data_IF_322513098783
#
_entry.id   IF_322513098783
#
_cell.length_a   1.000
_cell.length_b   1.000
_cell.length_c   1.000
_cell.angle_alpha   90.00
_cell.angle_beta   90.00
_cell.angle_gamma   90.00
#
_symmetry.space_group_name_H-M   'P 1'
#
loop_
_entity.id
_entity.type
_entity.pdbx_description
1 polymer ?
#
# COMPACT_ATOMS: atom_id res chain seq x y z
N UNK A 1 0.10 -0.62 22.64
CA UNK A 1 -0.72 0.83 22.56
C UNK A 1 -1.31 0.88 21.25
N UNK A 2 -2.87 1.22 20.85
CA UNK A 2 -3.17 1.24 19.61
C UNK A 2 -2.59 2.82 19.05
N UNK A 3 -2.29 2.59 18.02
CA UNK A 3 -1.50 3.38 17.25
C UNK A 3 -2.44 4.84 16.76
N UNK A 4 -3.90 4.58 16.47
CA UNK A 4 -4.91 5.90 16.87
C UNK A 4 -4.62 6.18 18.44
N UNK A 5 -4.51 5.30 19.61
CA UNK A 5 -4.47 5.78 20.66
C UNK A 5 -3.24 6.89 21.08
N UNK A 6 -2.46 6.62 20.82
CA UNK A 6 -1.28 7.04 20.84
C UNK A 6 -1.18 8.52 19.97
N UNK A 7 -1.45 8.01 18.17
CA UNK A 7 -1.81 9.85 17.99
C UNK A 7 -2.62 11.05 18.23
N UNK A 8 -4.23 10.23 19.03
CA UNK A 8 -4.55 11.20 19.87
C UNK A 8 -4.31 11.52 21.19
N UNK A 9 -3.48 10.84 21.66
CA UNK A 9 -2.66 11.47 23.22
C UNK A 9 -1.87 12.28 22.57
N UNK A 10 -0.89 12.12 21.51
CA UNK A 10 -0.10 13.44 20.97
C UNK A 10 -0.44 14.55 20.56
N UNK A 11 -1.84 14.31 19.87
CA UNK A 11 -2.73 15.64 19.35
C UNK A 11 -3.45 16.26 20.71
N UNK A 12 -3.72 15.47 21.86
CA UNK A 12 -4.03 16.71 22.76
C UNK A 12 -2.76 17.16 23.67
N UNK A 13 -1.53 16.50 23.42
CA UNK A 13 -0.33 17.06 23.93
C UNK A 13 0.12 18.34 23.03
N UNK A 14 -0.17 18.46 21.97
CA UNK A 14 0.23 19.83 21.30
C UNK A 14 -1.18 20.63 21.38
N UNK A 15 -1.85 20.06 21.48
CA UNK A 15 -3.09 21.27 21.94
C UNK A 15 -2.59 22.03 22.81
N UNK A 16 -2.20 21.36 24.21
CA UNK A 16 -1.84 21.78 25.45
C UNK A 16 -0.80 23.00 25.43
N UNK A 17 0.58 22.26 24.43
CA UNK A 17 1.60 22.69 24.37
C UNK A 17 1.28 24.07 23.39
N UNK A 18 0.85 24.01 22.07
CA UNK A 18 0.29 25.09 21.55
C UNK A 18 -0.44 26.06 22.18
N UNK A 19 -1.29 25.98 23.30
CA UNK A 19 -2.07 27.01 24.19
C UNK A 19 -1.02 27.54 25.13
N UNK A 20 -0.01 27.09 25.72
CA UNK A 20 0.61 27.81 26.86
C UNK A 20 1.87 28.36 26.05
N UNK A 21 2.19 28.19 24.85
CA UNK A 21 3.16 29.11 23.86
C UNK A 21 2.11 30.39 23.65
N UNK A 22 1.03 30.65 22.99
CA UNK A 22 0.00 31.06 22.46
C UNK A 22 -0.08 31.97 23.93
N UNK A 23 -0.94 31.46 25.31
CA UNK A 23 -1.15 32.40 26.06
C UNK A 23 -0.22 32.95 27.04
N UNK A 24 1.08 32.67 27.02
CA UNK A 24 2.84 33.12 28.24
C UNK A 24 3.48 32.86 27.03
N UNK A 25 4.13 33.91 25.98
CA UNK A 25 5.14 33.51 24.97
C UNK A 25 6.72 34.16 25.68
N UNK A 26 5.81 35.43 26.74
CA UNK A 26 6.97 35.70 27.56
C UNK A 26 7.67 34.87 28.32
N UNK A 27 6.84 34.41 29.54
CA UNK A 27 7.19 33.40 30.61
C UNK A 27 8.24 31.97 30.11
N UNK A 28 7.83 31.56 28.86
CA UNK A 28 8.15 30.67 28.19
C UNK A 28 10.00 30.95 27.52
N UNK A 29 9.48 32.10 26.95
CA UNK A 29 11.10 33.08 26.33
C UNK A 29 12.30 33.09 27.02
N UNK A 30 11.46 33.32 28.64
CA UNK A 30 12.27 33.96 29.85
C UNK A 30 12.74 32.84 30.24
N UNK A 31 11.87 31.29 30.21
CA UNK A 31 12.53 30.04 30.63
C UNK A 31 13.19 29.65 30.30
N UNK A 32 13.73 29.25 28.60
CA UNK A 32 14.59 28.51 27.96
C UNK A 32 15.63 29.31 27.23
N UNK A 33 15.62 31.52 27.35
CA UNK A 33 16.59 32.11 27.16
C UNK A 33 16.62 32.26 25.68
N UNK A 34 15.04 32.29 25.10
CA UNK A 34 14.78 33.03 23.57
C UNK A 34 14.56 34.31 23.82
N UNK A 35 14.96 35.51 24.57
CA UNK A 35 14.84 37.27 24.77
C UNK A 35 14.71 37.49 23.23
N UNK A 36 13.35 38.18 23.42
CA UNK A 36 13.23 38.73 21.79
C UNK A 36 12.78 37.93 20.77
N UNK A 37 12.78 36.87 20.88
CA UNK A 37 11.77 35.62 19.30
C UNK A 37 10.23 35.50 20.06
N UNK A 38 9.33 36.29 20.23
CA UNK A 38 8.00 36.36 21.03
C UNK A 38 7.16 35.83 19.84
N UNK A 39 7.07 36.38 18.41
CA UNK A 39 6.46 36.22 17.58
C UNK A 39 6.73 35.01 17.03
N UNK A 40 7.86 33.98 16.88
CA UNK A 40 7.81 32.86 16.66
C UNK A 40 7.56 32.24 17.68
N UNK A 41 7.78 32.46 18.68
CA UNK A 41 6.95 31.45 19.68
C UNK A 41 5.32 31.10 19.59
N UNK A 42 4.93 32.44 19.00
CA UNK A 42 3.13 32.10 19.13
C UNK A 42 2.91 31.57 17.77
N UNK A 43 3.71 32.05 16.80
CA UNK A 43 3.01 31.18 15.68
C UNK A 43 3.81 29.97 15.53
N UNK A 44 4.62 29.55 16.39
CA UNK A 44 5.25 27.83 16.52
C UNK A 44 3.35 27.06 17.41
N UNK A 45 2.91 27.84 18.86
CA UNK A 45 1.56 27.65 19.59
C UNK A 45 1.06 27.42 18.54
N UNK A 46 0.55 28.31 17.45
CA UNK A 46 -0.20 28.47 16.64
C UNK A 46 -0.45 27.20 15.58
N UNK A 47 0.94 27.14 15.52
CA UNK A 47 0.62 25.38 14.91
C UNK A 47 0.88 23.83 15.30
N UNK A 48 1.14 24.14 16.69
CA UNK A 48 1.12 23.33 17.26
C UNK A 48 -0.77 22.73 17.66
N UNK A 49 -1.33 24.10 17.87
CA UNK A 49 -3.09 23.84 17.73
C UNK A 49 -3.38 23.31 16.48
N UNK A 50 -2.98 23.81 15.56
CA UNK A 50 -3.72 23.34 14.43
C UNK A 50 -3.14 22.09 14.03
N UNK A 51 -1.75 21.49 14.30
CA UNK A 51 -1.49 20.28 13.83
C UNK A 51 -2.30 19.01 15.03
N UNK A 52 -2.39 19.57 16.06
CA UNK A 52 -3.15 18.96 17.13
C UNK A 52 -4.73 18.42 16.86
N UNK A 53 -5.54 19.94 16.76
CA UNK A 53 -6.69 19.83 15.38
C UNK A 53 -6.21 18.40 14.67
N UNK A 54 -5.78 19.14 13.66
CA UNK A 54 -5.58 17.89 12.68
C UNK A 54 -5.37 16.23 12.95
N UNK A 55 -4.77 16.26 13.82
CA UNK A 55 -4.66 14.36 14.36
C UNK A 55 -5.71 14.00 15.07
N UNK A 56 -6.47 14.96 15.78
CA UNK A 56 -7.68 14.68 16.77
C UNK A 56 -8.76 14.52 15.63
N UNK A 57 -8.69 15.10 14.22
CA UNK A 57 -9.95 15.27 13.22
C UNK A 57 -9.76 13.79 12.45
N UNK A 58 -8.45 13.73 12.47
CA UNK A 58 -8.19 12.42 11.11
C UNK A 58 -7.05 11.59 11.91
N UNK A 59 -6.90 10.95 13.20
CA UNK A 59 -6.08 10.61 13.62
C UNK A 59 -5.58 9.35 13.14
N UNK A 60 -6.27 8.46 11.65
CA UNK A 60 -5.40 7.71 11.05
C UNK A 60 -4.58 8.32 9.66
N UNK A 61 -4.49 10.02 9.35
CA UNK A 61 -3.76 10.26 8.51
C UNK A 61 -2.54 10.70 8.98
N UNK A 62 -1.22 10.24 7.94
CA UNK A 62 0.21 10.15 8.65
C UNK A 62 0.82 11.49 8.52
N UNK A 63 -0.16 12.57 7.49
CA UNK A 63 0.55 13.58 7.11
C UNK A 63 0.63 14.56 7.96
N UNK A 64 -0.35 14.65 8.75
CA UNK A 64 -0.44 15.30 10.49
C UNK A 64 0.97 15.19 11.54
N UNK A 65 1.25 14.16 11.12
CA UNK A 65 2.56 13.89 12.18
C UNK A 65 3.76 13.90 11.32
N UNK A 66 3.63 14.05 10.23
CA UNK A 66 4.62 14.63 9.43
C UNK A 66 4.98 16.07 9.41
N UNK A 67 3.65 16.87 9.27
CA UNK A 67 3.76 18.43 9.65
C UNK A 67 4.25 18.49 11.03
N UNK A 68 4.45 17.63 12.14
CA UNK A 68 4.33 17.95 13.37
C UNK A 68 6.21 17.58 13.48
N UNK A 69 6.60 16.50 12.86
CA UNK A 69 8.06 16.33 12.91
C UNK A 69 8.72 17.22 11.98
N UNK A 70 8.35 18.26 11.21
CA UNK A 70 8.93 19.30 10.47
C UNK A 70 8.66 20.58 10.75
N UNK A 71 7.92 20.75 12.12
CA UNK A 71 7.69 21.66 13.16
C UNK A 71 8.66 21.40 14.31
N UNK A 72 9.06 20.41 14.84
CA UNK A 72 9.99 20.06 15.68
C UNK A 72 11.45 20.55 14.86
N UNK A 73 11.68 19.81 13.95
CA UNK A 73 12.86 20.62 13.24
C UNK A 73 13.40 21.95 13.46
N UNK A 74 12.35 23.05 13.24
CA UNK A 74 12.27 24.22 12.91
C UNK A 74 12.39 24.74 14.47
N UNK A 75 11.70 24.04 15.95
CA UNK A 75 12.00 24.46 17.17
C UNK A 75 13.04 24.11 17.57
N UNK A 76 13.81 22.92 17.13
CA UNK A 76 14.94 22.41 17.21
C UNK A 76 16.68 23.08 16.68
N UNK A 77 15.63 23.68 15.69
CA UNK A 77 17.14 24.59 15.05
C UNK A 77 16.80 26.33 15.93
N UNK A 78 15.66 26.75 16.18
CA UNK A 78 15.48 27.56 17.22
C UNK A 78 15.99 27.91 18.34
N UNK A 79 16.03 26.39 19.14
CA UNK A 79 16.76 26.40 20.46
C UNK A 79 17.99 25.89 19.98
N UNK A 80 18.40 25.22 19.08
CA UNK A 80 20.10 25.28 18.85
C UNK A 80 20.54 26.25 18.98
N UNK A 81 20.14 27.39 17.92
CA UNK A 81 20.88 28.90 18.43
C UNK A 81 20.73 29.57 19.09
N UNK A 82 20.05 29.05 20.78
CA UNK A 82 20.20 29.83 21.98
C UNK A 82 21.28 28.52 22.88
N UNK A 83 21.88 27.70 22.19
CA UNK A 83 23.20 26.96 22.68
C UNK A 83 24.44 27.40 23.08
N UNK A 84 24.42 28.75 22.59
CA UNK A 84 25.87 29.65 22.55
C UNK A 84 26.40 29.90 24.13
N UNK A 85 27.76 29.71 24.61
CA UNK A 85 28.33 29.65 25.78
C UNK A 85 27.71 30.83 26.52
N UNK A 86 27.35 31.98 25.42
CA UNK A 86 27.10 33.17 26.40
C UNK A 86 25.61 33.22 26.98
N UNK A 87 25.01 32.00 26.87
CA UNK A 87 23.73 32.19 27.26
C UNK A 87 23.44 31.38 28.64
N UNK A 88 22.89 32.57 29.61
CA UNK A 88 23.09 31.95 31.16
C UNK A 88 22.12 30.76 31.36
N UNK A 89 20.64 30.64 30.78
CA UNK A 89 19.93 29.69 30.83
C UNK A 89 20.16 28.71 29.62
N UNK A 90 21.46 28.41 29.59
CA UNK A 90 22.03 26.80 28.57
C UNK A 90 21.57 25.81 28.77
N UNK A 91 21.49 25.74 30.03
CA UNK A 91 21.07 24.08 30.66
C UNK A 91 19.49 23.88 30.66
N UNK A 92 18.46 24.76 30.89
CA UNK A 92 17.08 25.12 30.39
C UNK A 92 17.10 24.72 28.69
N UNK A 93 17.80 25.63 28.13
CA UNK A 93 17.60 24.90 26.91
C UNK A 93 17.82 23.57 26.29
N UNK A 94 18.95 23.07 26.68
CA UNK A 94 19.93 21.97 26.42
C UNK A 94 18.47 21.07 26.94
N UNK A 95 17.66 20.99 28.08
CA UNK A 95 16.87 20.42 28.89
C UNK A 95 14.99 20.20 27.39
N UNK A 96 15.28 21.53 26.86
CA UNK A 96 14.27 21.95 25.93
C UNK A 96 14.01 21.37 24.89
N UNK A 97 15.65 21.02 24.33
CA UNK A 97 15.99 20.31 23.03
C UNK A 97 15.70 18.37 23.29
N UNK A 98 16.21 18.60 24.24
CA UNK A 98 15.78 16.87 25.00
C UNK A 98 14.55 16.58 24.77
N UNK A 99 13.15 17.16 25.42
CA UNK A 99 12.07 17.42 25.28
C UNK A 99 11.69 17.38 24.07
N UNK A 100 11.63 18.41 23.21
CA UNK A 100 11.85 18.06 21.92
C UNK A 100 11.74 17.12 20.60
N UNK A 101 13.35 16.85 20.87
CA UNK A 101 13.51 15.69 20.41
C UNK A 101 13.30 14.15 20.51
N UNK A 102 12.87 13.69 22.01
CA UNK A 102 12.01 12.99 22.36
C UNK A 102 10.31 12.96 21.89
N UNK A 103 9.64 14.04 21.84
CA UNK A 103 8.67 14.73 21.21
C UNK A 103 9.02 14.20 19.33
N UNK A 104 9.65 14.28 18.91
CA UNK A 104 9.91 14.11 17.67
C UNK A 104 10.08 12.41 17.08
N UNK A 105 11.24 12.10 18.12
CA UNK A 105 10.97 10.64 18.32
C UNK A 105 9.48 9.74 17.88
N UNK A 106 8.82 10.27 18.34
CA UNK A 106 7.69 9.37 18.68
C UNK A 106 6.73 10.14 17.70
N UNK A 107 6.80 11.05 17.20
CA UNK A 107 5.79 11.24 16.02
C UNK A 107 6.60 10.79 14.48
N UNK A 108 7.95 10.20 14.87
CA UNK A 108 8.66 9.69 13.60
C UNK A 108 8.01 8.12 13.81
N UNK A 109 7.87 7.53 15.04
CA UNK A 109 7.57 6.19 14.89
C UNK A 109 6.32 5.78 14.75
N UNK A 110 5.32 7.11 15.25
CA UNK A 110 3.77 7.01 15.09
C UNK A 110 3.38 7.45 13.60
N UNK A 111 4.30 8.23 12.95
CA UNK A 111 4.00 8.25 11.66
C UNK A 111 4.19 7.47 10.55
N UNK A 112 5.26 6.68 11.16
CA UNK A 112 5.78 5.35 10.62
C UNK A 112 4.90 4.32 10.70
N UNK A 113 4.22 3.71 11.73
CA UNK A 113 2.96 3.24 12.45
C UNK A 113 1.63 3.47 11.31
N UNK A 114 1.66 4.57 11.52
CA UNK A 114 -0.14 5.32 10.57
C UNK A 114 0.27 5.33 8.99
N UNK A 115 2.10 5.52 8.82
CA UNK A 115 2.00 4.93 7.02
C UNK A 115 2.04 3.94 6.91
N UNK A 116 2.44 2.87 7.15
CA UNK A 116 2.11 1.41 7.24
C UNK A 116 0.81 0.37 7.57
N UNK A 117 -0.30 1.32 8.54
CA UNK A 117 -1.63 1.16 8.54
C UNK A 117 -2.32 1.50 7.23
N UNK A 118 -2.29 2.98 7.07
CA UNK A 118 -2.65 3.97 6.13
C UNK A 118 -2.77 3.12 4.99
N UNK A 119 -1.07 2.80 4.65
CA UNK A 119 -0.80 1.68 3.74
C UNK A 119 -1.11 0.73 3.48
N UNK A 120 -2.05 0.04 4.28
CA UNK A 120 -2.47 -0.89 4.26
C UNK A 120 -4.29 -1.13 4.24
N UNK A 121 -4.90 0.11 4.05
CA UNK A 121 -5.85 0.61 3.97
C UNK A 121 -6.57 1.56 2.23
N UNK A 122 -5.11 2.05 2.38
CA UNK A 122 -5.31 3.03 0.64
C UNK A 122 -4.34 2.65 -0.41
N UNK A 123 -4.09 1.55 -0.56
CA UNK A 123 -3.04 1.24 -1.72
C UNK A 123 -3.69 0.27 -1.93
N UNK A 124 -4.59 -0.82 -1.41
CA UNK A 124 -5.04 -2.06 -1.85
C UNK A 124 -5.59 -1.85 -3.10
N UNK A 125 -5.75 -2.64 -4.34
CA UNK A 125 -6.78 -2.63 -5.06
C UNK A 125 -7.56 -3.80 -5.12
N UNK A 126 -8.28 -3.84 -4.51
CA UNK A 126 -9.27 -4.82 -4.18
C UNK A 126 -10.23 -4.99 -5.65
N UNK A 127 -9.85 -6.91 -6.10
CA UNK A 127 -11.07 -6.83 -6.80
C UNK A 127 -11.93 -8.39 -6.50
N UNK A 128 -12.33 -8.49 -7.71
CA UNK A 128 -13.59 -10.17 -7.24
C UNK A 128 -14.20 -10.46 -8.80
N UNK A 129 -13.90 -11.18 -9.21
CA UNK A 129 -13.95 -12.21 -10.43
C UNK A 129 -14.92 -13.02 -10.43
N UNK A 130 -15.85 -13.94 -11.21
CA UNK A 130 -15.96 -15.01 -11.29
C UNK A 130 -16.99 -15.42 -12.55
N UNK A 131 -16.57 -17.03 -12.75
CA UNK A 131 -16.75 -17.67 -13.89
C UNK A 131 -17.51 -19.05 -13.32
N UNK A 132 -18.65 -19.26 -14.60
CA UNK A 132 -19.29 -20.77 -14.29
C UNK A 132 -18.46 -21.36 -15.28
N UNK A 133 -17.94 -23.04 -14.99
CA UNK A 133 -17.18 -23.45 -15.79
C UNK A 133 -17.87 -25.28 -15.28
N UNK A 134 -18.32 -25.83 -16.63
CA UNK A 134 -18.93 -27.12 -16.48
C UNK A 134 -17.95 -28.29 -15.98
N UNK A 135 -17.15 -28.22 -14.98
CA UNK A 135 -16.23 -28.84 -14.71
C UNK A 135 -16.73 -29.12 -12.96
N UNK A 136 -15.95 -30.45 -12.72
CA UNK A 136 -16.27 -30.60 -11.10
C UNK A 136 -15.60 -29.90 -10.52
N UNK A 137 -15.91 -29.45 -9.08
CA UNK A 137 -15.41 -28.73 -8.49
C UNK A 137 -13.79 -29.64 -8.04
N UNK A 138 -13.62 -31.05 -7.81
CA UNK A 138 -12.66 -31.50 -7.91
C UNK A 138 -11.21 -31.12 -8.79
N UNK A 139 -11.76 -31.06 -10.20
CA UNK A 139 -10.76 -31.44 -11.25
C UNK A 139 -10.44 -29.44 -11.19
N UNK A 140 -11.50 -28.61 -11.00
CA UNK A 140 -10.79 -26.99 -10.92
C UNK A 140 -10.18 -26.89 -9.76
N UNK A 141 -10.29 -27.39 -8.78
CA UNK A 141 -9.31 -27.43 -7.25
C UNK A 141 -8.02 -27.85 -7.82
N UNK A 142 -8.10 -29.52 -8.54
CA UNK A 142 -6.71 -29.66 -8.79
C UNK A 142 -6.22 -29.14 -9.75
N UNK A 143 -6.57 -28.60 -10.55
CA UNK A 143 -6.02 -27.80 -11.86
C UNK A 143 -4.91 -26.79 -10.88
N UNK A 144 -5.82 -25.58 -10.12
CA UNK A 144 -5.63 -24.69 -9.55
C UNK A 144 -4.74 -24.79 -8.20
N UNK A 145 -4.61 -26.41 -7.58
CA UNK A 145 -3.85 -26.35 -6.47
C UNK A 145 -2.45 -26.59 -7.09
N UNK A 146 -2.35 -27.56 -8.82
CA UNK A 146 -1.53 -27.26 -9.49
C UNK A 146 -0.20 -25.92 -9.71
N UNK A 147 -0.08 -25.42 -8.72
CA UNK A 147 -0.08 -23.86 -9.11
C UNK A 147 1.28 -23.55 -10.20
N UNK A 148 2.40 -24.30 -10.35
CA UNK A 148 2.91 -24.59 -11.68
C UNK A 148 2.04 -24.63 -13.24
N UNK A 149 0.57 -24.97 -13.51
CA UNK A 149 -0.07 -24.74 -14.49
C UNK A 149 -0.64 -23.59 -14.74
N UNK A 150 -0.68 -22.60 -13.56
CA UNK A 150 -1.42 -21.36 -13.48
C UNK A 150 -0.90 -20.66 -14.52
N UNK A 151 0.66 -20.21 -15.11
CA UNK A 151 0.79 -19.71 -16.11
C UNK A 151 0.34 -19.73 -17.57
N UNK A 152 -0.09 -21.44 -17.92
CA UNK A 152 -0.93 -21.92 -18.88
C UNK A 152 -2.19 -21.36 -19.32
N UNK A 153 -2.98 -20.58 -18.00
CA UNK A 153 -3.92 -19.80 -18.22
C UNK A 153 -3.59 -17.72 -17.81
N UNK A 154 -2.82 -18.13 -17.29
CA UNK A 154 -2.44 -16.42 -16.89
C UNK A 154 -0.62 -15.77 -17.61
N UNK A 155 -1.26 -15.42 -18.80
CA UNK A 155 0.08 -15.16 -19.59
C UNK A 155 0.30 -13.96 -19.15
N UNK A 156 0.36 -13.08 -17.82
CA UNK A 156 0.88 -12.07 -17.23
C UNK A 156 1.69 -12.72 -16.32
N UNK A 157 1.46 -13.72 -15.47
CA UNK A 157 2.79 -14.78 -14.94
C UNK A 157 3.79 -15.17 -16.28
N UNK A 158 5.16 -15.01 -15.87
CA UNK A 158 6.00 -15.89 -16.25
C UNK A 158 6.50 -17.37 -16.03
N UNK A 159 6.34 -17.48 -14.46
CA UNK A 159 6.33 -18.62 -13.72
C UNK A 159 6.02 -18.86 -12.58
N UNK A 160 5.68 -19.94 -12.06
CA UNK A 160 5.34 -20.24 -10.54
C UNK A 160 6.60 -22.00 -10.39
N UNK A 161 6.91 -21.67 -9.62
CA UNK A 161 7.87 -22.71 -8.89
C UNK A 161 7.45 -23.07 -7.56
N UNK A 162 7.17 -24.30 -6.99
CA UNK A 162 7.45 -24.45 -5.58
C UNK A 162 8.66 -24.85 -5.31
N UNK A 163 8.91 -23.77 -3.72
CA UNK A 163 9.91 -23.81 -3.47
C UNK A 163 9.82 -24.32 -1.52
N UNK A 164 9.08 -24.91 -1.39
CA UNK A 164 8.64 -25.30 0.02
C UNK A 164 7.43 -25.90 0.29
N UNK A 165 7.26 -26.66 1.65
CA UNK A 165 5.74 -27.21 1.72
C UNK A 165 4.50 -25.59 1.80
N UNK A 166 3.54 -25.72 0.90
CA UNK A 166 2.66 -24.74 0.49
C UNK A 166 3.59 -23.29 0.53
N UNK A 167 4.73 -23.19 -0.11
CA UNK A 167 5.23 -22.16 -0.44
C UNK A 167 5.88 -22.54 -2.13
N UNK A 168 5.54 -20.79 -2.33
CA UNK A 168 6.17 -20.96 -4.08
C UNK A 168 6.34 -19.61 -4.53
N UNK A 169 7.39 -19.70 -5.35
CA UNK A 169 8.33 -18.49 -5.88
C UNK A 169 7.58 -17.82 -7.37
N UNK A 170 7.08 -16.85 -8.00
CA UNK A 170 6.36 -16.32 -8.86
C UNK A 170 6.98 -15.13 -9.82
N UNK A 171 6.97 -15.09 -10.64
CA UNK A 171 7.45 -14.27 -11.60
C UNK A 171 6.20 -13.83 -12.51
N UNK A 172 6.39 -12.33 -12.30
CA UNK A 172 5.20 -11.72 -13.89
C UNK A 172 5.90 -10.54 -14.66
N UNK A 173 5.32 -10.60 -15.63
CA UNK A 173 5.79 -9.51 -16.39
C UNK A 173 5.38 -8.17 -16.31
N UNK A 174 5.74 -7.04 -16.13
CA UNK A 174 5.48 -5.92 -15.55
C UNK A 174 5.52 -4.91 -17.02
N UNK A 175 5.30 -4.14 -16.89
CA UNK A 175 5.04 -2.73 -17.85
C UNK A 175 6.35 -2.50 -18.73
N UNK A 176 6.79 -1.95 -19.47
CA UNK A 176 7.92 -1.08 -19.97
C UNK A 176 9.30 -2.59 -19.97
N UNK A 177 9.11 -3.66 -19.94
CA UNK A 177 9.93 -5.23 -20.02
C UNK A 177 10.26 -5.12 -18.43
N UNK A 178 9.66 -4.76 -17.61
CA UNK A 178 9.92 -5.12 -15.90
C UNK A 178 9.65 -6.80 -15.79
N UNK A 179 10.13 -6.92 -14.94
CA UNK A 179 10.11 -8.02 -13.88
C UNK A 179 9.46 -7.85 -12.36
N UNK A 180 8.42 -8.89 -11.82
CA UNK A 180 8.46 -8.79 -10.53
C UNK A 180 8.44 -9.79 -9.98
N UNK A 181 9.09 -10.54 -8.77
CA UNK A 181 9.51 -11.62 -7.73
C UNK A 181 8.83 -11.77 -6.51
N UNK A 182 8.21 -12.31 -6.64
CA UNK A 182 7.79 -13.01 -4.79
C UNK A 182 7.55 -14.16 -4.80
N UNK A 183 7.72 -14.68 -3.26
CA UNK A 183 7.05 -15.57 -3.11
C UNK A 183 5.67 -15.55 -2.15
N UNK A 184 5.31 -16.63 -1.96
CA UNK A 184 3.72 -16.36 -1.56
C UNK A 184 3.58 -18.21 -0.68
N UNK A 185 2.35 -17.70 0.52
CA UNK A 185 2.64 -18.89 1.05
C UNK A 185 0.89 -19.48 1.07
N UNK A 186 0.71 -20.18 1.13
CA UNK A 186 -1.17 -21.16 1.40
C UNK A 186 -1.15 -20.97 2.87
N UNK A 187 -2.73 -19.85 3.05
CA UNK A 187 -2.57 -20.05 4.20
C UNK A 187 -4.38 -20.77 4.92
N UNK A 188 -4.99 -21.19 3.64
CA UNK A 188 -6.13 -21.88 3.93
C UNK A 188 -5.89 -22.81 2.63
N UNK A 189 -6.07 -24.14 2.88
CA UNK A 189 -6.52 -25.08 1.96
C UNK A 189 -7.63 -26.01 2.42
N UNK A 190 -8.72 -25.59 1.35
CA UNK A 190 -9.98 -26.41 1.65
C UNK A 190 -10.04 -27.81 -0.03
N UNK A 191 -10.14 -28.98 0.26
CA UNK A 191 -10.14 -29.14 -1.29
C UNK A 191 -11.43 -29.49 -1.26
N UNK A 192 -11.62 -28.84 -3.10
CA UNK A 192 -12.73 -28.66 -3.68
C UNK A 192 -13.76 -27.75 -3.03
N UNK A 193 -12.88 -26.70 -2.17
CA UNK A 193 -13.90 -25.55 -2.17
C UNK A 193 -12.93 -24.27 -2.29
N UNK A 194 -11.73 -24.28 -1.31
CA UNK A 194 -11.78 -22.84 -1.42
C UNK A 194 -9.70 -23.14 -1.01
N UNK A 195 -9.07 -22.21 -1.79
CA UNK A 195 -7.58 -22.31 -1.67
C UNK A 195 -7.48 -20.28 -1.32
N UNK A 196 -6.48 -19.90 -0.07
CA UNK A 196 -6.28 -18.86 -0.08
C UNK A 196 -4.61 -18.97 0.21
N UNK A 197 -4.27 -17.37 -0.69
CA UNK A 197 -2.47 -16.91 -0.10
C UNK A 197 -2.59 -15.95 0.19
N UNK A 198 -1.28 -15.67 0.50
CA UNK A 198 -0.33 -14.57 0.81
C UNK A 198 0.84 -14.05 0.30
N UNK A 199 1.59 -13.26 0.08
CA UNK A 199 3.09 -13.32 -0.02
C UNK A 199 3.86 -12.90 0.92
N UNK A 200 4.92 -13.19 0.76
CA UNK A 200 5.80 -13.48 2.33
C UNK A 200 6.46 -12.10 2.16
N UNK A 201 7.26 -11.84 3.67
CA UNK A 201 7.51 -10.43 3.89
C UNK A 201 8.79 -10.48 3.20
N UNK A 202 8.74 -8.71 2.50
CA UNK A 202 9.96 -8.49 1.40
C UNK A 202 9.75 -8.34 0.33
N UNK A 203 8.37 -9.18 -0.31
CA UNK A 203 8.41 -9.30 -1.89
C UNK A 203 8.34 -8.47 -2.65
N UNK A 204 8.37 -7.92 -3.33
CA UNK A 204 8.43 -6.79 -4.31
C UNK A 204 6.62 -6.36 -4.41
N UNK A 205 6.14 -7.49 -4.91
CA UNK A 205 4.17 -7.31 -4.78
C UNK A 205 3.43 -7.88 -3.61
N UNK A 206 3.28 -6.93 -2.91
CA UNK A 206 2.18 -7.04 -1.34
C UNK A 206 1.03 -7.97 -2.14
N UNK A 207 0.55 -9.07 -2.09
CA UNK A 207 -0.58 -9.56 -2.35
C UNK A 207 -1.35 -10.45 -1.58
N UNK A 208 -2.19 -10.77 -1.39
CA UNK A 208 -3.12 -11.65 -0.69
C UNK A 208 -4.22 -12.01 -1.85
N UNK A 209 -4.84 -13.52 -1.76
CA UNK A 209 -6.32 -13.41 -2.49
C UNK A 209 -6.50 -15.20 -2.00
N UNK A 210 -7.55 -15.17 -2.94
CA UNK A 210 -8.54 -17.09 -2.61
C UNK A 210 -9.12 -17.25 -3.68
N UNK A 211 -8.99 -18.44 -4.11
CA UNK A 211 -10.13 -18.94 -5.00
C UNK A 211 -11.40 -19.80 -4.33
N UNK A 212 -12.57 -19.97 -4.81
CA UNK A 212 -13.24 -20.33 -3.80
C UNK A 212 -14.48 -20.90 -5.14
N UNK A 213 -14.56 -22.63 -4.68
CA UNK A 213 -15.09 -23.39 -5.96
C UNK A 213 -16.83 -24.08 -5.32
N UNK A 214 -17.77 -22.92 -6.04
CA UNK A 214 -18.59 -23.26 -5.28
C UNK A 214 -19.92 -24.01 -6.52
N UNK A 215 -20.66 -24.97 -6.28
CA UNK A 215 -21.55 -25.56 -6.95
C UNK A 215 -22.66 -24.48 -8.06
N UNK A 216 -22.68 -24.83 -9.17
CA UNK A 216 -23.24 -24.09 -9.94
C UNK A 216 -24.42 -24.08 -9.89
N UNK A 217 -25.81 -23.33 -9.95
CA UNK A 217 -27.20 -23.37 -9.74
C UNK A 217 -27.43 -24.09 -11.54
N UNK A 218 -28.62 -25.34 -11.38
CA UNK A 218 -29.16 -25.58 -12.78
C UNK A 218 -28.30 -27.21 -13.19
N UNK A 219 -27.13 -27.26 -12.27
CA UNK A 219 -26.18 -28.37 -12.34
C UNK A 219 -25.35 -27.80 -13.91
N UNK A 220 -24.78 -26.95 -13.82
CA UNK A 220 -23.76 -26.15 -15.11
C UNK A 220 -22.68 -26.33 -14.33
N UNK A 221 -22.30 -27.06 -13.62
CA UNK A 221 -20.76 -27.02 -13.20
C UNK A 221 -20.50 -26.18 -12.27
N UNK A 222 -19.60 -25.46 -11.87
CA UNK A 222 -19.30 -25.10 -11.00
C UNK A 222 -18.97 -23.33 -10.88
N UNK A 223 -19.34 -22.45 -10.16
CA UNK A 223 -18.72 -21.03 -9.96
C UNK A 223 -17.04 -21.15 -9.06
N UNK A 224 -16.26 -20.89 -10.26
CA UNK A 224 -14.88 -20.35 -9.67
C UNK A 224 -14.77 -18.58 -9.20
N UNK A 225 -15.12 -18.84 -8.23
CA UNK A 225 -14.54 -17.07 -7.30
C UNK A 225 -13.18 -16.84 -7.21
N UNK A 226 -12.66 -15.36 -7.57
CA UNK A 226 -11.37 -15.18 -7.40
C UNK A 226 -11.53 -13.93 -6.97
N UNK A 227 -11.39 -13.97 -5.28
CA UNK A 227 -10.81 -12.58 -4.85
C UNK A 227 -9.47 -12.45 -4.58
N UNK A 228 -9.11 -10.87 -4.62
CA UNK A 228 -7.49 -10.90 -4.55
C UNK A 228 -7.64 -9.26 -3.98
N UNK A 229 -6.84 -9.02 -3.11
CA UNK A 229 -6.03 -7.39 -2.80
C UNK A 229 -4.84 -7.91 -3.48
N UNK A 230 -4.22 -6.42 -4.11
CA UNK A 230 -2.53 -6.76 -4.22
C UNK A 230 -2.35 -5.11 -4.13
N UNK A 231 -1.09 -5.00 -3.72
CA UNK A 231 -0.38 -3.35 -3.59
C UNK A 231 1.09 -2.86 -4.62
N UNK A 232 0.57 -2.28 -5.81
CA UNK A 232 1.72 -2.24 -6.06
C UNK A 232 2.87 -1.97 -5.78
N UNK A 233 4.24 -2.17 -6.38
CA UNK A 233 5.31 -1.62 -5.69
C UNK A 233 5.72 -0.33 -5.86
N UNK A 234 6.11 0.41 -4.72
CA UNK A 234 6.35 1.68 -4.41
C UNK A 234 4.99 3.07 -3.90
N UNK A 235 4.05 2.04 -3.51
CA UNK A 235 2.78 2.86 -3.30
C UNK A 235 2.10 3.61 -4.50
N UNK A 236 1.10 4.40 -4.26
CA UNK A 236 0.57 5.28 -5.25
C UNK A 236 1.64 6.56 -5.37
N UNK A 237 2.76 6.36 -5.08
CA UNK A 237 3.51 7.48 -4.81
C UNK A 237 4.30 7.94 -6.32
N UNK A 238 3.65 8.49 -6.90
CA UNK A 238 4.37 8.26 -8.43
C UNK A 238 3.18 8.80 -9.65
N UNK A 239 2.49 9.58 -9.94
CA UNK A 239 2.00 9.60 -11.12
C UNK A 239 2.32 9.61 -12.24
N UNK A 240 3.19 9.26 -12.37
CA UNK A 240 3.71 8.35 -13.78
C UNK A 240 4.08 6.60 -13.61
N UNK A 241 4.10 6.08 -12.61
CA UNK A 241 3.78 4.58 -11.97
C UNK A 241 2.73 3.93 -12.10
N UNK A 242 1.56 5.03 -11.34
CA UNK A 242 0.24 4.34 -11.59
C UNK A 242 -0.55 4.82 -12.93
N UNK A 243 0.15 5.43 -13.95
CA UNK A 243 -0.39 5.16 -15.73
C UNK A 243 -0.03 4.15 -15.90
N UNK A 244 1.08 3.71 -16.15
CA UNK A 244 2.22 2.33 -16.25
C UNK A 244 1.48 1.51 -15.83
N UNK A 245 0.90 1.20 -14.71
CA UNK A 245 0.02 -0.34 -14.08
C UNK A 245 -1.35 -0.07 -14.28
N UNK A 246 -1.72 1.02 -14.58
CA UNK A 246 -3.55 1.51 -14.63
C UNK A 246 -3.96 1.17 -15.61
N UNK A 247 -3.90 -0.24 -16.13
CA UNK A 247 -4.94 -0.73 -17.03
C UNK A 247 -5.64 -2.11 -16.07
N UNK A 248 -6.75 -1.53 -15.00
CA UNK A 248 -7.31 -2.57 -15.30
C UNK A 248 -6.93 -4.25 -14.64
N UNK A 249 -5.67 -4.49 -13.65
CA UNK A 249 -6.14 -5.84 -12.98
C UNK A 249 -7.30 -7.15 -13.43
N UNK A 250 -8.23 -6.27 -12.61
CA UNK A 250 -9.52 -6.78 -12.93
C UNK A 250 -10.08 -7.79 -14.18
N UNK A 251 -9.73 -7.10 -15.68
CA UNK A 251 -9.55 -7.45 -16.68
C UNK A 251 -8.74 -8.44 -17.06
N UNK A 252 -7.75 -8.70 -16.71
CA UNK A 252 -6.35 -9.06 -16.76
C UNK A 252 -7.28 -10.58 -16.28
N UNK A 253 -7.12 -10.50 -14.57
CA UNK A 253 -8.03 -11.90 -13.95
C UNK A 253 -9.35 -12.28 -14.69
N UNK A 254 -10.47 -11.23 -15.37
CA UNK A 254 -11.39 -11.44 -15.94
C UNK A 254 -11.02 -12.57 -17.18
N UNK A 255 -10.16 -12.43 -18.24
CA UNK A 255 -9.35 -12.83 -19.05
C UNK A 255 -8.77 -14.29 -18.83
N UNK A 256 -8.10 -14.55 -17.73
CA UNK A 256 -7.44 -15.55 -16.91
C UNK A 256 -8.71 -16.73 -16.58
N UNK A 257 -10.08 -15.87 -16.10
CA UNK A 257 -10.89 -17.24 -16.06
C UNK A 257 -11.27 -17.55 -17.36
N UNK A 258 -11.71 -16.88 -18.45
CA UNK A 258 -12.33 -17.40 -19.61
C UNK A 258 -11.55 -18.42 -20.02
N UNK A 259 -9.65 -18.09 -19.57
CA UNK A 259 -8.91 -19.19 -20.86
C UNK A 259 -9.45 -20.44 -19.54
N UNK A 260 -9.04 -20.60 -18.37
CA UNK A 260 -9.57 -21.74 -17.64
C UNK A 260 -10.75 -21.93 -18.00
N UNK A 261 -11.78 -21.48 -18.09
CA UNK A 261 -13.16 -22.83 -18.64
C UNK A 261 -12.74 -23.13 -19.84
N UNK A 262 -12.53 -22.06 -21.22
CA UNK A 262 -11.92 -22.40 -22.29
C UNK A 262 -11.13 -23.91 -22.23
N UNK A 263 -9.93 -23.97 -21.48
CA UNK A 263 -8.91 -25.29 -21.05
C UNK A 263 -9.47 -26.46 -20.48
N UNK A 264 -10.65 -26.30 -19.73
CA UNK A 264 -10.96 -27.20 -18.85
C UNK A 264 -12.08 -27.58 -19.66
N UNK A 265 -13.19 -26.84 -20.25
CA UNK A 265 -14.30 -27.50 -20.74
C UNK A 265 -13.85 -28.00 -22.16
N UNK A 266 -12.80 -27.44 -22.99
CA UNK A 266 -12.85 -28.43 -24.39
C UNK A 266 -11.52 -28.24 -24.42
N UNK A 267 -10.59 -29.04 -23.66
CA UNK A 267 -9.01 -29.06 -23.54
C UNK A 267 -8.39 -28.08 -24.42
N UNK A 268 -8.81 -27.14 -24.85
CA UNK A 268 -8.36 -25.82 -25.38
C UNK A 268 -8.25 -24.54 -25.56
N UNK A 269 -6.95 -23.39 -25.39
CA UNK A 269 -7.52 -22.22 -25.20
C UNK A 269 -7.70 -21.39 -26.90
N UNK A 270 -8.81 -20.83 -26.82
CA UNK A 270 -8.60 -20.50 -28.68
C UNK A 270 -8.07 -18.55 -28.37
N UNK A 271 -7.32 -18.72 -29.27
CA UNK A 271 -6.56 -17.02 -29.55
C UNK A 271 -6.47 -16.77 -30.98
N UNK A 272 -6.60 -15.61 -30.71
CA UNK A 272 -6.09 -14.70 -32.38
C UNK A 272 -5.40 -14.56 -32.52
N UNK A 273 -4.13 -15.08 -31.94
CA UNK A 273 -3.04 -14.46 -31.80
C UNK A 273 -2.52 -15.30 -33.80
N UNK A 274 -1.96 -14.90 -34.80
CA UNK A 274 -1.82 -15.10 -35.96
C UNK A 274 -2.71 -15.45 -36.29
N UNK A 275 -3.94 -15.24 -36.33
CA UNK A 275 -5.27 -15.36 -37.31
C UNK A 275 -5.20 -13.94 -37.95
N UNK A 276 -5.50 -14.22 -39.50
CA UNK A 276 -5.21 -12.60 -40.39
C UNK A 276 -6.42 -12.23 -40.02
N UNK A 277 -6.83 -10.87 -39.30
CA UNK A 277 -7.94 -10.54 -39.63
C UNK A 277 -8.23 -9.55 -41.25
N UNK A 278 -9.42 -10.20 -42.06
CA UNK A 278 -9.39 -9.89 -43.23
C UNK A 278 -9.81 -8.36 -43.34
N UNK A 279 -8.75 -7.82 -42.59
CA UNK A 279 -9.36 -6.41 -43.09
C UNK A 279 -8.26 -5.88 -44.01
N UNK A 280 -8.36 -5.09 -45.24
CA UNK A 280 -7.69 -4.42 -45.90
C UNK A 280 -6.51 -3.50 -44.57
N UNK A 281 -5.64 -3.97 -45.20
CA UNK A 281 -4.17 -2.91 -44.75
C UNK A 281 -4.40 -2.11 -44.50
N UNK A 282 -4.68 -0.84 -43.35
CA UNK A 282 -5.17 0.38 -43.46
C UNK A 282 -3.92 1.10 -43.78
N UNK A 283 -3.86 2.02 -44.43
CA UNK A 283 -3.19 2.84 -45.60
C UNK A 283 -2.78 4.12 -44.65
N UNK A 284 -3.64 4.08 -43.46
CA UNK A 284 -2.93 4.76 -41.86
C UNK A 284 -1.97 4.89 -41.28
N UNK A 285 -1.08 5.16 -41.05
CA UNK A 285 0.69 4.54 -40.26
C UNK A 285 -0.28 5.20 -39.20
N UNK A 286 -0.93 5.76 -38.82
CA UNK A 286 -1.66 6.29 -37.19
C UNK A 286 -1.69 5.11 -36.59
N UNK A 287 -2.09 3.82 -36.48
CA UNK A 287 -2.73 3.35 -36.03
C UNK A 287 -2.04 1.79 -35.85
N UNK A 288 -0.79 1.78 -36.63
CA UNK A 288 0.36 0.09 -36.68
C UNK A 288 0.68 0.22 -35.01
N UNK A 289 1.16 0.95 -34.35
CA UNK A 289 1.65 1.14 -32.88
C UNK A 289 1.03 0.86 -32.15
N UNK A 290 -0.42 0.22 -32.11
CA UNK A 290 -1.02 -0.47 -31.16
C UNK A 290 -0.98 -1.77 -30.63
N UNK A 291 -0.52 -2.77 -31.82
CA UNK A 291 -0.66 -4.23 -31.61
C UNK A 291 0.01 -4.82 -31.35
N UNK A 292 1.24 -4.03 -31.04
CA UNK A 292 2.71 -4.60 -30.56
C UNK A 292 2.95 -4.67 -28.99
N UNK A 293 2.23 -5.02 -28.10
CA UNK A 293 3.23 -5.17 -26.46
C UNK A 293 2.05 -6.20 -26.10
#
# INVERSE_FOLDING_TARGET
MDEKQMAKSLGWFSIGLGLAEFAAPKKIADMVGLDGRRGMLQLFGLREIATGIGILMQPANPNWLQARVAGDALDLALLGSALSEDNPKRERTAAAIAAVAGVTALDIIGSEQLSRSAGMQSGAIHFRESITIDRSAKDLYRFWHALEHLPRIMNHIESVREIGPGRSHWVAKAPAGMRLEWDSEVIEDRPSERIAWRSLEGADVDNAGSVSFERAPGGRGTVVKVEMDYRPPGGIVGAKIAKLFGKAPEKQISVDLHRLKQLMETGEIATTEGQPAGRPRSLSGKYDEIVQT
#
